data_IF_292392739200
#
_entry.id   IF_292392739200
#
_cell.length_a   1.000
_cell.length_b   1.000
_cell.length_c   1.000
_cell.angle_alpha   90.00
_cell.angle_beta   90.00
_cell.angle_gamma   90.00
#
_symmetry.space_group_name_H-M   'P 1'
#
loop_
_entity.id
_entity.type
_entity.pdbx_description
1 polymer ?
#
# COMPACT_ATOMS: atom_id res chain seq x y z
N UNK A 1 8.81 -6.60 -15.23
CA UNK A 1 8.45 -7.01 -14.49
C UNK A 1 7.43 -8.53 -14.95
N UNK A 2 7.47 -9.24 -14.49
CA UNK A 2 6.57 -10.79 -14.04
C UNK A 2 6.62 -10.71 -12.74
N UNK A 3 5.65 -10.83 -12.65
CA UNK A 3 4.50 -11.70 -11.01
C UNK A 3 4.00 -12.94 -11.13
N UNK A 4 3.84 -13.55 -10.01
CA UNK A 4 3.28 -14.73 -10.01
C UNK A 4 2.51 -14.52 -8.63
N UNK A 5 1.62 -15.29 -8.12
CA UNK A 5 0.65 -15.52 -6.85
C UNK A 5 0.15 -16.94 -6.68
N UNK A 6 0.17 -17.34 -6.09
CA UNK A 6 -0.39 -18.66 -5.59
C UNK A 6 -1.41 -18.93 -4.35
N UNK A 7 -2.12 -19.58 -4.52
CA UNK A 7 -2.82 -19.59 -2.74
C UNK A 7 -2.76 -21.08 -2.66
N UNK A 8 -1.81 -20.96 -1.29
CA UNK A 8 -1.19 -22.07 -0.51
C UNK A 8 -2.09 -23.34 0.11
N UNK A 9 -2.69 -22.03 0.77
CA UNK A 9 -4.25 -22.54 1.51
C UNK A 9 -5.28 -22.11 1.54
N UNK A 10 -6.56 -22.03 2.05
CA UNK A 10 -7.66 -21.20 1.73
C UNK A 10 -7.20 -19.79 2.72
N UNK A 11 -6.20 -19.73 3.32
CA UNK A 11 -5.90 -19.06 4.21
C UNK A 11 -4.41 -18.07 4.50
N UNK A 12 -3.93 -19.21 3.39
CA UNK A 12 -2.53 -18.49 3.00
C UNK A 12 -2.41 -18.53 1.29
N UNK A 13 -1.58 -16.78 0.81
CA UNK A 13 -1.75 -16.94 -0.35
C UNK A 13 -0.23 -16.02 -0.39
N UNK A 14 0.90 -16.49 -1.08
CA UNK A 14 2.09 -16.49 -1.60
C UNK A 14 2.48 -16.19 -2.61
N UNK A 15 2.88 -14.42 -2.86
CA UNK A 15 3.50 -13.95 -4.09
C UNK A 15 5.27 -13.62 -4.39
N UNK A 16 5.18 -13.57 -5.72
CA UNK A 16 6.66 -13.19 -5.97
C UNK A 16 6.72 -12.52 -7.35
N UNK A 17 7.72 -11.46 -7.39
CA UNK A 17 7.18 -10.93 -8.40
C UNK A 17 9.29 -10.56 -8.73
N UNK A 18 9.85 -10.58 -10.04
CA UNK A 18 11.09 -10.09 -10.34
C UNK A 18 11.08 -9.39 -11.54
N UNK A 19 12.34 -8.14 -11.66
CA UNK A 19 11.70 -6.87 -12.43
C UNK A 19 13.14 -6.63 -12.41
N UNK A 20 13.30 -6.10 -13.57
CA UNK A 20 14.74 -5.20 -14.14
C UNK A 20 14.58 -3.86 -14.32
N UNK A 21 15.27 -3.14 -13.46
CA UNK A 21 15.02 -1.81 -13.63
C UNK A 21 16.65 -1.29 -14.09
N UNK A 22 16.41 -0.19 -15.17
CA UNK A 22 17.12 0.69 -15.63
C UNK A 22 17.13 2.24 -15.34
N UNK A 23 17.74 2.59 -14.69
CA UNK A 23 18.00 4.40 -14.55
C UNK A 23 18.91 4.86 -15.28
N UNK A 24 18.99 6.08 -15.72
CA UNK A 24 19.35 6.18 -16.90
C UNK A 24 19.57 8.22 -16.22
N UNK A 25 20.80 8.24 -15.73
CA UNK A 25 21.09 9.81 -15.69
C UNK A 25 21.98 10.27 -16.94
N UNK A 26 21.92 11.14 -17.58
CA UNK A 26 22.30 11.89 -18.86
C UNK A 26 23.08 10.57 -20.09
N UNK A 27 24.21 10.41 -19.90
CA UNK A 27 24.32 9.11 -21.11
C UNK A 27 24.81 7.84 -20.14
N UNK A 28 24.85 7.92 -19.01
CA UNK A 28 24.91 6.96 -18.17
C UNK A 28 23.99 5.81 -17.45
N UNK A 29 24.27 4.66 -17.27
CA UNK A 29 22.86 3.98 -17.26
C UNK A 29 23.31 2.64 -15.66
N UNK A 30 22.53 2.70 -15.15
CA UNK A 30 22.37 1.94 -13.84
C UNK A 30 21.35 0.89 -14.17
N UNK A 31 21.82 -0.74 -13.77
CA UNK A 31 20.65 -1.88 -14.12
C UNK A 31 20.70 -2.65 -13.12
N UNK A 32 19.46 -3.23 -12.54
CA UNK A 32 19.51 -3.91 -11.74
C UNK A 32 18.34 -4.99 -11.99
N UNK A 33 18.23 -6.48 -11.11
CA UNK A 33 17.51 -7.15 -11.50
C UNK A 33 16.92 -7.59 -9.70
N UNK A 34 16.15 -7.48 -10.00
CA UNK A 34 15.12 -7.48 -8.32
C UNK A 34 14.40 -8.47 -7.96
N UNK A 35 14.10 -9.12 -6.85
CA UNK A 35 13.20 -10.00 -6.33
C UNK A 35 12.79 -9.60 -5.04
N UNK A 36 10.75 -9.08 -5.55
CA UNK A 36 10.05 -8.69 -4.43
C UNK A 36 9.22 -10.46 -3.78
N UNK A 37 8.81 -10.82 -2.42
CA UNK A 37 8.15 -11.66 -1.77
C UNK A 37 6.86 -11.00 -1.20
N UNK A 38 6.08 -11.77 -1.18
CA UNK A 38 4.93 -11.21 -0.04
C UNK A 38 4.32 -12.76 0.50
N UNK A 39 3.44 -12.51 1.35
CA UNK A 39 2.60 -13.05 1.60
C UNK A 39 1.61 -12.48 2.47
N UNK A 40 -0.05 -13.18 2.28
CA UNK A 40 -1.00 -12.38 2.67
C UNK A 40 -1.68 -14.01 3.30
N UNK A 41 -1.85 -13.36 4.68
CA UNK A 41 -2.87 -14.22 5.64
C UNK A 41 -4.13 -13.98 6.29
N UNK A 42 -4.73 -14.82 6.07
CA UNK A 42 -6.57 -14.83 7.17
C UNK A 42 -6.34 -15.07 8.12
N UNK A 43 -6.23 -14.90 9.11
CA UNK A 43 -5.68 -15.19 10.44
C UNK A 43 -6.87 -16.38 11.37
N UNK A 44 -8.37 -16.23 10.55
CA UNK A 44 -9.37 -16.73 10.98
C UNK A 44 -9.84 -16.26 12.38
N UNK A 45 -8.81 -15.17 13.21
CA UNK A 45 -9.99 -14.34 13.83
C UNK A 45 -10.51 -13.36 13.31
N UNK A 46 -12.05 -13.35 13.76
CA UNK A 46 -12.76 -12.08 12.55
C UNK A 46 -12.11 -12.59 11.10
N UNK A 47 -12.05 -10.71 10.54
CA UNK A 47 -11.75 -10.68 9.21
C UNK A 47 -10.04 -10.60 9.72
N UNK A 48 -9.41 -10.17 10.63
CA UNK A 48 -7.88 -10.17 10.66
C UNK A 48 -7.37 -10.88 9.40
N UNK A 49 -6.56 -9.76 8.89
CA UNK A 49 -5.39 -9.86 7.79
C UNK A 49 -4.07 -9.82 8.17
N UNK A 50 -2.86 -10.02 7.68
CA UNK A 50 -1.66 -10.05 7.54
C UNK A 50 -1.12 -10.25 6.47
N UNK A 51 -0.57 -9.36 6.00
CA UNK A 51 0.34 -9.14 4.93
C UNK A 51 1.61 -8.76 5.07
N UNK A 52 2.99 -9.97 4.63
CA UNK A 52 4.17 -9.07 4.72
C UNK A 52 4.87 -9.06 3.30
N UNK A 53 5.63 -8.37 2.92
CA UNK A 53 6.33 -7.99 1.95
C UNK A 53 7.89 -7.60 1.76
N UNK A 54 8.59 -8.15 1.04
CA UNK A 54 10.04 -7.63 1.23
C UNK A 54 9.88 -7.79 -0.22
N UNK A 55 10.75 -6.67 -0.36
CA UNK A 55 11.18 -5.55 -1.96
C UNK A 55 12.78 -5.53 -1.76
N UNK A 56 12.98 -5.31 -3.25
CA UNK A 56 14.39 -4.73 -3.79
C UNK A 56 15.13 -6.00 -3.19
N UNK A 57 15.17 -7.16 -3.52
CA UNK A 57 16.28 -8.31 -2.74
C UNK A 57 16.82 -8.40 -4.24
N UNK A 58 17.79 -8.50 -4.25
CA UNK A 58 18.95 -8.82 -5.44
C UNK A 58 20.31 -8.07 -5.12
N UNK A 59 21.01 -8.56 -5.96
CA UNK A 59 22.71 -7.74 -5.87
C UNK A 59 22.40 -6.59 -5.90
N UNK A 60 23.48 -6.25 -5.99
CA UNK A 60 24.49 -4.39 -6.49
C UNK A 60 24.24 -4.25 -7.48
N UNK A 61 23.88 -3.03 -7.36
CA UNK A 61 23.95 -1.98 -8.79
C UNK A 61 24.26 -1.59 -9.07
N UNK A 62 25.63 -1.17 -10.53
CA UNK A 62 26.36 -0.40 -10.44
C UNK A 62 26.29 0.49 -11.42
N UNK A 63 26.63 1.83 -10.98
CA UNK A 63 26.04 2.74 -11.74
C UNK A 63 28.10 2.95 -12.04
N UNK A 64 28.59 3.49 -12.87
CA UNK A 64 29.63 4.04 -13.54
C UNK A 64 30.70 3.04 -13.07
N UNK A 65 31.61 3.14 -12.55
CA UNK A 65 32.87 2.01 -11.39
C UNK A 65 31.83 2.17 -10.06
N UNK A 66 30.85 2.61 -9.52
CA UNK A 66 30.54 2.86 -8.06
C UNK A 66 29.18 1.24 -7.84
N UNK A 67 29.14 0.65 -7.11
CA UNK A 67 28.57 -0.36 -6.82
C UNK A 67 27.25 0.27 -5.75
N UNK A 68 26.14 0.18 -5.91
CA UNK A 68 25.09 0.43 -4.54
C UNK A 68 24.16 -0.45 -4.61
N UNK A 69 23.72 -0.37 -3.33
CA UNK A 69 22.74 -1.51 -2.79
C UNK A 69 21.48 -0.99 -2.89
N UNK A 70 20.49 -1.65 -3.82
CA UNK A 70 18.94 -1.37 -3.95
C UNK A 70 18.20 -1.20 -2.24
N UNK A 71 17.86 0.05 -2.03
CA UNK A 71 17.31 0.06 -0.63
C UNK A 71 15.89 -1.47 -0.52
N UNK A 72 16.27 -2.23 0.74
CA UNK A 72 15.27 -3.18 1.12
C UNK A 72 14.21 -2.45 1.81
N UNK A 73 13.15 -3.50 1.46
CA UNK A 73 11.96 -3.03 2.17
C UNK A 73 11.52 -3.97 2.87
N UNK A 74 11.42 -4.24 4.06
CA UNK A 74 10.43 -5.10 4.93
C UNK A 74 8.83 -4.30 5.62
N UNK A 75 7.77 -4.65 4.89
CA UNK A 75 6.39 -4.05 5.55
C UNK A 75 6.17 -5.47 5.98
N UNK A 76 5.22 -5.05 7.02
CA UNK A 76 4.57 -5.63 7.86
C UNK A 76 3.18 -4.74 7.82
N UNK A 77 1.56 -5.42 7.54
CA UNK A 77 0.52 -4.65 7.28
C UNK A 77 -0.42 -6.00 7.93
N UNK A 78 -1.45 -5.26 9.03
CA UNK A 78 -2.30 -5.85 9.10
C UNK A 78 -3.91 -4.77 9.39
N UNK A 79 -4.91 -5.16 9.06
CA UNK A 79 -5.79 -4.95 8.83
C UNK A 79 -7.16 -6.23 9.69
N UNK A 80 -7.85 -5.72 9.80
CA UNK A 80 -9.46 -5.96 10.85
C UNK A 80 -10.57 -4.81 10.34
N UNK A 81 -12.10 -5.63 10.38
CA UNK A 81 -12.80 -4.83 10.71
C UNK A 81 -13.68 -4.98 12.22
N UNK A 82 -13.11 -3.96 13.12
CA UNK A 82 -14.03 -3.59 14.65
C UNK A 82 -15.36 -3.81 14.43
N UNK A 83 -16.21 -3.05 13.68
CA UNK A 83 -17.64 -3.70 13.72
C UNK A 83 -18.38 -3.67 12.21
N UNK A 84 -19.08 -4.28 12.29
CA UNK A 84 -19.72 -5.26 10.12
C UNK A 84 -18.60 -5.68 9.54
N UNK A 85 -19.23 -6.14 8.39
CA UNK A 85 -18.41 -6.93 7.45
C UNK A 85 -18.52 -5.94 5.90
N UNK A 86 -17.17 -6.57 5.14
CA UNK A 86 -17.44 -6.12 3.95
C UNK A 86 -19.11 -6.21 3.51
N UNK A 87 -19.88 -5.19 2.61
CA UNK A 87 -21.49 -4.98 2.78
C UNK A 87 -22.30 -4.74 3.64
N UNK A 88 -22.07 -4.75 4.52
CA UNK A 88 -22.88 -4.61 6.07
C UNK A 88 -23.07 -2.92 5.69
N UNK A 89 -24.47 -2.49 6.14
CA UNK A 89 -24.84 -1.28 6.35
C UNK A 89 -23.51 -0.50 6.86
N UNK A 90 -23.54 -0.67 7.82
CA UNK A 90 -22.00 -0.10 8.14
C UNK A 90 -20.90 -1.05 8.63
N UNK A 91 -19.80 -0.70 8.42
CA UNK A 91 -18.51 -1.34 8.48
C UNK A 91 -17.67 -0.69 8.98
N UNK A 92 -16.49 -0.84 10.37
CA UNK A 92 -15.40 0.21 10.67
C UNK A 92 -14.36 -1.03 10.47
N UNK A 93 -13.60 -0.39 9.48
CA UNK A 93 -12.02 -1.12 9.21
C UNK A 93 -10.91 -0.14 10.14
N UNK A 94 -9.71 -1.12 11.03
CA UNK A 94 -8.18 -0.18 10.96
C UNK A 94 -7.26 -1.12 10.70
N UNK A 95 -6.43 -0.26 10.03
CA UNK A 95 -5.20 -1.11 9.89
C UNK A 95 -3.91 -0.26 10.12
N UNK A 96 -2.77 -1.01 9.99
CA UNK A 96 -1.68 -1.08 10.27
C UNK A 96 -0.79 -1.34 9.61
N UNK A 97 0.43 -0.59 9.14
CA UNK A 97 1.44 -0.73 8.24
C UNK A 97 2.96 -0.44 9.03
N UNK A 98 3.78 -1.30 9.06
CA UNK A 98 4.98 -0.92 9.72
C UNK A 98 6.10 -1.80 8.80
N UNK A 99 7.17 -0.02 8.48
CA UNK A 99 8.11 0.01 7.17
C UNK A 99 9.26 -0.31 7.79
N UNK A 100 10.01 -1.30 7.51
CA UNK A 100 11.48 -1.13 7.65
C UNK A 100 12.39 -0.93 6.50
N UNK A 101 13.24 -0.37 6.62
CA UNK A 101 13.68 0.05 4.72
C UNK A 101 15.55 0.15 5.72
N UNK A 102 16.40 -0.45 5.07
CA UNK A 102 17.97 -0.52 5.09
C UNK A 102 18.35 1.19 4.79
N UNK A 103 17.84 1.76 4.40
CA UNK A 103 18.36 3.45 4.20
C UNK A 103 17.48 4.91 5.14
N UNK A 104 16.64 4.77 5.42
CA UNK A 104 15.77 5.55 6.27
C UNK A 104 14.91 4.85 7.49
N UNK A 105 14.63 5.90 8.97
CA UNK A 105 13.97 5.05 10.33
C UNK A 105 12.71 4.24 9.71
N UNK A 106 12.93 3.78 10.54
CA UNK A 106 11.66 2.72 10.85
C UNK A 106 10.42 3.93 10.93
N UNK A 107 9.46 3.30 9.82
CA UNK A 107 7.75 4.33 9.77
C UNK A 107 6.69 3.26 10.06
N UNK A 108 5.20 3.79 10.44
CA UNK A 108 4.69 3.20 11.22
C UNK A 108 3.08 4.10 10.92
N UNK A 109 2.54 3.82 9.82
CA UNK A 109 0.93 4.13 9.80
C UNK A 109 0.27 3.81 10.09
N UNK A 110 -1.15 4.31 10.83
CA UNK A 110 -2.01 3.89 10.94
C UNK A 110 -3.28 4.47 9.82
N UNK A 111 -4.27 3.78 9.73
CA UNK A 111 -5.53 4.08 9.07
C UNK A 111 -6.39 3.67 9.68
N UNK A 112 -7.94 4.36 9.32
CA UNK A 112 -9.38 4.05 9.40
C UNK A 112 -10.22 4.61 8.05
N UNK A 113 -11.00 3.16 8.09
CA UNK A 113 -11.98 3.45 7.13
C UNK A 113 -13.17 3.26 7.67
N UNK A 114 -14.24 4.29 7.26
CA UNK A 114 -15.38 3.71 7.80
C UNK A 114 -16.26 4.06 6.50
N UNK A 115 -17.57 2.61 6.21
CA UNK A 115 -18.36 2.52 5.22
C UNK A 115 -19.40 2.50 5.54
N UNK A 116 -20.85 3.59 4.95
CA UNK A 116 -21.98 3.93 5.69
C UNK A 116 -22.63 3.40 4.48
N UNK A 117 -23.92 2.42 4.63
CA UNK A 117 -24.55 2.01 3.39
C UNK A 117 -24.42 1.39 2.18
N UNK A 118 -23.03 1.19 2.32
CA UNK A 118 -21.93 0.65 1.44
C UNK A 118 -21.66 1.43 0.18
N UNK A 119 -22.41 2.54 0.26
CA UNK A 119 -21.79 3.79 -0.41
C UNK A 119 -21.12 5.22 -0.47
N UNK A 120 -21.25 5.16 1.20
CA UNK A 120 -20.54 6.30 1.35
C UNK A 120 -18.94 5.62 2.37
N UNK A 121 -17.98 6.37 2.08
CA UNK A 121 -16.73 5.97 2.79
C UNK A 121 -15.85 7.17 3.21
N UNK A 122 -15.53 7.31 4.33
CA UNK A 122 -14.93 7.72 5.07
C UNK A 122 -13.31 7.49 5.49
N UNK A 123 -12.54 8.08 4.96
CA UNK A 123 -11.37 7.66 5.49
C UNK A 123 -10.35 8.80 6.43
N UNK A 124 -9.16 8.04 7.32
CA UNK A 124 -8.29 8.94 8.06
C UNK A 124 -7.19 7.84 8.32
N UNK A 125 -5.54 8.79 8.43
CA UNK A 125 -4.94 8.25 8.34
C UNK A 125 -3.67 8.84 9.15
N UNK A 126 -2.59 8.25 10.16
CA UNK A 126 -1.75 9.11 10.32
C UNK A 126 -0.09 8.25 9.89
N UNK A 127 1.03 8.89 10.23
CA UNK A 127 2.24 8.78 9.81
C UNK A 127 3.04 9.10 10.57
N UNK A 128 3.78 8.17 11.37
CA UNK A 128 5.05 8.34 11.97
C UNK A 128 6.22 8.47 11.71
N UNK A 129 6.72 9.36 12.40
CA UNK A 129 8.23 9.41 12.25
C UNK A 129 8.53 9.84 10.37
N UNK A 130 7.74 10.75 9.88
CA UNK A 130 7.87 11.40 8.69
C UNK A 130 8.34 12.56 8.99
N UNK A 131 9.42 13.56 8.32
CA UNK A 131 9.33 15.02 8.85
C UNK A 131 8.55 15.93 7.68
N UNK A 132 7.73 15.32 7.18
CA UNK A 132 7.40 16.75 5.87
C UNK A 132 5.61 16.02 5.68
N UNK A 133 5.07 14.81 6.37
CA UNK A 133 3.91 14.58 6.23
C UNK A 133 3.31 14.15 7.62
N UNK A 134 2.23 13.90 8.05
CA UNK A 134 1.53 13.38 8.94
C UNK A 134 0.06 12.64 8.63
N UNK A 135 -1.06 13.32 8.70
CA UNK A 135 -1.72 12.77 8.50
C UNK A 135 -2.94 12.91 7.44
N UNK A 136 -3.71 12.24 6.78
CA UNK A 136 -4.21 12.28 5.67
C UNK A 136 -5.97 12.23 6.28
N UNK A 137 -6.88 12.31 4.96
CA UNK A 137 -8.11 12.31 5.08
C UNK A 137 -9.08 12.06 4.01
N UNK A 138 -9.60 11.49 3.94
CA UNK A 138 -10.08 11.31 2.65
C UNK A 138 -12.00 10.92 2.57
N UNK A 139 -12.42 11.04 1.74
CA UNK A 139 -14.18 10.79 1.48
C UNK A 139 -13.97 9.93 0.08
N UNK A 140 -15.06 8.95 0.15
CA UNK A 140 -15.36 8.14 -1.15
C UNK A 140 -17.13 8.35 -1.33
N UNK A 141 -17.13 7.86 -2.33
CA UNK A 141 -18.68 7.87 -3.04
C UNK A 141 -18.60 6.46 -4.04
N UNK A 142 -19.44 5.22 -3.25
CA UNK A 142 -19.69 4.52 -4.59
C UNK A 142 -21.18 4.12 -5.05
N UNK A 143 -21.51 4.10 -5.88
CA UNK A 143 -22.45 4.36 -7.26
C UNK A 143 -22.80 2.85 -7.61
N UNK A 144 -23.96 2.33 -7.39
CA UNK A 144 -24.32 1.05 -8.40
C UNK A 144 -24.95 0.92 -9.21
N UNK A 145 -24.76 1.15 -10.20
CA UNK A 145 -25.32 1.06 -11.78
C UNK A 145 -26.19 0.05 -12.20
N UNK A 146 -27.03 -0.64 -11.85
CA UNK A 146 -27.13 -2.37 -12.19
C UNK A 146 -26.13 -2.96 -11.75
N UNK A 147 -25.49 -3.58 -13.34
CA UNK A 147 -24.22 -4.73 -13.00
C UNK A 147 -22.90 -3.64 -12.57
N UNK A 148 -23.08 -2.58 -13.31
CA UNK A 148 -21.82 -1.47 -12.56
C UNK A 148 -21.84 -1.04 -11.85
N UNK A 149 -20.19 -0.86 -11.26
CA UNK A 149 -19.82 0.33 -10.08
C UNK A 149 -19.26 1.39 -10.56
N UNK A 150 -19.56 2.71 -9.82
CA UNK A 150 -19.00 4.33 -10.07
C UNK A 150 -17.91 4.14 -8.17
N UNK A 151 -16.92 4.46 -8.53
CA UNK A 151 -16.09 4.79 -7.21
C UNK A 151 -15.28 6.32 -7.33
N UNK A 152 -15.78 7.02 -6.67
CA UNK A 152 -15.43 8.45 -6.70
C UNK A 152 -14.29 8.78 -5.28
N UNK A 153 -13.10 9.14 -5.68
CA UNK A 153 -12.49 9.35 -4.13
C UNK A 153 -12.12 10.50 -3.87
N UNK A 154 -12.08 11.39 -2.98
CA UNK A 154 -11.49 12.45 -2.77
C UNK A 154 -10.20 12.42 -1.42
N UNK A 155 -8.68 12.67 -1.39
CA UNK A 155 -8.14 12.78 -0.11
C UNK A 155 -7.02 14.06 -0.30
N UNK A 156 -7.09 14.42 1.04
CA UNK A 156 -6.14 15.62 1.20
C UNK A 156 -4.91 14.82 2.33
N UNK A 157 -3.74 15.22 1.86
CA UNK A 157 -2.65 14.60 3.02
C UNK A 157 -1.72 15.88 3.48
N UNK A 158 -2.01 16.31 4.74
CA UNK A 158 -1.42 17.27 5.31
C UNK A 158 0.20 17.20 5.38
N UNK A 159 0.70 18.25 4.70
CA UNK A 159 2.53 18.26 4.58
C UNK A 159 2.82 19.55 5.27
N UNK A 160 3.99 19.16 6.09
CA UNK A 160 4.25 20.10 7.15
C UNK A 160 5.47 20.73 6.40
N UNK A 161 5.34 22.25 6.42
CA UNK A 161 6.28 23.19 6.36
C UNK A 161 6.84 23.12 4.73
N UNK A 162 7.05 24.06 3.84
CA UNK A 162 7.77 23.82 2.47
C UNK A 162 6.80 23.13 1.34
N UNK A 163 5.92 22.67 1.65
CA UNK A 163 4.79 21.88 -0.04
C UNK A 163 3.83 22.31 0.45
N UNK A 164 2.88 22.64 -0.75
CA UNK A 164 1.88 22.54 -1.04
C UNK A 164 0.95 21.43 -0.65
N UNK A 165 -0.41 21.22 0.39
CA UNK A 165 -0.90 19.85 0.33
C UNK A 165 -1.54 19.27 -0.38
N UNK A 166 -1.20 18.58 -1.41
CA UNK A 166 -1.89 17.92 -2.32
C UNK A 166 -3.18 17.14 -1.87
N UNK A 167 -4.16 17.62 -2.88
CA UNK A 167 -5.86 17.33 -3.06
C UNK A 167 -5.44 16.12 -4.11
N UNK A 168 -6.02 14.92 -3.71
CA UNK A 168 -5.94 14.46 -5.12
C UNK A 168 -7.68 13.98 -5.13
N UNK A 169 -7.78 13.49 -6.42
CA UNK A 169 -9.25 12.92 -6.78
C UNK A 169 -9.12 11.56 -7.64
N UNK A 170 -9.95 10.96 -7.97
CA UNK A 170 -10.35 9.85 -8.49
C UNK A 170 -11.21 9.22 -8.79
N UNK A 171 -11.60 8.51 -9.95
CA UNK A 171 -12.68 8.29 -10.38
C UNK A 171 -12.14 6.47 -10.96
N UNK A 172 -13.14 5.63 -10.76
CA UNK A 172 -13.00 3.90 -11.12
C UNK A 172 -14.00 3.59 -11.53
N UNK A 173 -14.18 2.45 -11.83
CA UNK A 173 -15.50 1.69 -12.04
C UNK A 173 -15.32 0.05 -12.72
N UNK A 174 -16.26 -0.59 -12.19
CA UNK A 174 -16.38 -1.77 -13.10
C UNK A 174 -17.18 -2.11 -14.01
N UNK A 175 -17.21 -2.59 -15.14
CA UNK A 175 -18.12 -2.99 -15.83
C UNK A 175 -18.55 -4.17 -16.51
#
# INVERSE_FOLDING_TARGET
>A
AIAYAIKLTDNLSFGFKTQYLEEKIDIDKATAITADFSTYYKTGFRDLTLAMIMKNFGPEAKYLSDKFKLPLYFNVNTAMSIIGSKGSPFQWVVSMESAFATDYRDRYHLGTEMWISDMIALRGGYKFFYDTEDWTIGAGLKLGLGSREIIIDLSYSNFVEYFDPPLRFSIGGSF
#
